data_IF_828626658135
#
_entry.id   IF_828626658135
#
_cell.length_a   1.000
_cell.length_b   1.000
_cell.length_c   1.000
_cell.angle_alpha   90.00
_cell.angle_beta   90.00
_cell.angle_gamma   90.00
#
_symmetry.space_group_name_H-M   'P 1'
#
loop_
_entity.id
_entity.type
_entity.pdbx_description
1 polymer ?
#
# COMPACT_ATOMS: atom_id res chain seq x y z
N UNK A 1 11.62 -4.59 4.39
CA UNK A 1 11.74 -2.96 4.98
C UNK A 1 12.70 -3.06 6.29
N UNK A 2 12.65 -2.24 7.29
CA UNK A 2 13.38 -2.05 8.43
C UNK A 2 11.87 -1.80 9.28
N UNK A 3 10.97 -3.08 9.19
CA UNK A 3 10.11 -2.76 10.32
C UNK A 3 9.78 -2.76 11.47
N UNK A 4 11.21 -3.45 12.05
CA UNK A 4 11.17 -3.56 13.61
C UNK A 4 11.52 -1.26 13.99
N UNK A 5 12.34 -1.11 12.84
CA UNK A 5 12.17 0.76 13.10
C UNK A 5 11.39 1.29 12.75
N UNK A 6 10.08 1.14 12.48
CA UNK A 6 9.38 1.96 11.90
C UNK A 6 8.45 2.94 13.29
N UNK A 7 8.05 4.04 12.90
CA UNK A 7 7.48 4.46 14.32
C UNK A 7 5.67 4.52 13.44
N UNK A 8 5.18 4.14 14.70
CA UNK A 8 4.17 3.95 14.73
C UNK A 8 3.38 5.00 15.52
N UNK A 9 1.96 5.39 14.66
CA UNK A 9 1.05 6.20 15.75
C UNK A 9 0.25 6.14 16.18
N UNK A 10 -0.49 6.76 16.79
CA UNK A 10 -2.18 6.23 17.48
C UNK A 10 -2.87 6.90 16.69
N UNK A 11 -4.41 6.04 17.02
CA UNK A 11 -4.96 6.51 15.82
C UNK A 11 -6.28 7.61 15.96
N UNK A 12 -5.79 8.32 17.15
CA UNK A 12 -6.17 9.83 16.98
C UNK A 12 -5.09 10.95 17.20
N UNK A 13 -3.71 10.58 16.45
CA UNK A 13 -2.71 11.22 16.50
C UNK A 13 -2.75 12.10 14.82
N UNK A 14 -2.62 13.46 14.75
CA UNK A 14 -2.67 14.00 13.65
C UNK A 14 -1.05 14.21 13.52
N UNK A 15 -1.31 13.62 11.72
CA UNK A 15 -0.48 13.34 10.97
C UNK A 15 -0.33 14.77 9.49
N UNK A 16 0.90 15.18 9.16
CA UNK A 16 1.26 15.75 8.05
C UNK A 16 0.39 14.61 6.47
N UNK A 17 0.54 13.87 6.50
CA UNK A 17 0.12 12.90 5.25
C UNK A 17 -0.23 11.23 5.82
N UNK A 18 -1.66 11.40 5.10
CA UNK A 18 -1.60 9.62 5.16
C UNK A 18 -1.58 8.88 3.39
N UNK A 19 -0.71 8.85 3.39
CA UNK A 19 -0.43 7.59 1.90
C UNK A 19 -1.23 6.23 2.15
N UNK A 20 -2.67 6.11 1.48
CA UNK A 20 -3.17 4.44 1.59
C UNK A 20 -2.28 4.02 -0.32
N UNK A 21 -2.18 2.80 0.42
CA UNK A 21 -1.95 1.77 -0.80
C UNK A 21 -0.22 2.51 -0.71
N UNK A 22 0.94 1.11 -0.70
CA UNK A 22 2.14 1.43 -0.55
C UNK A 22 2.73 0.69 -2.03
N UNK A 23 1.91 0.74 -3.36
CA UNK A 23 2.53 0.25 -4.49
C UNK A 23 3.20 0.93 -5.08
N UNK A 24 2.89 0.96 -6.38
CA UNK A 24 4.42 2.09 -7.24
C UNK A 24 4.46 3.31 -7.25
N UNK A 25 3.14 3.95 -7.05
CA UNK A 25 2.91 5.65 -6.69
C UNK A 25 3.53 5.62 -4.86
N UNK A 26 2.35 5.05 -4.40
CA UNK A 26 2.64 5.36 -2.77
C UNK A 26 3.85 5.02 -2.06
N UNK A 27 5.08 4.28 -2.15
CA UNK A 27 6.18 3.68 -1.53
C UNK A 27 7.04 5.23 -1.95
N UNK A 28 7.28 5.33 -3.45
CA UNK A 28 8.09 6.55 -4.00
C UNK A 28 8.01 8.10 -2.72
N UNK A 29 6.59 8.18 -2.76
CA UNK A 29 5.80 9.34 -1.74
C UNK A 29 6.24 9.18 -0.54
N UNK A 30 6.00 7.90 0.23
CA UNK A 30 6.39 8.28 1.30
C UNK A 30 7.56 8.31 1.70
N UNK A 31 8.52 7.61 0.58
CA UNK A 31 9.87 7.79 0.88
C UNK A 31 10.36 9.07 1.03
N UNK A 32 10.21 9.93 0.13
CA UNK A 32 10.44 11.02 -0.49
C UNK A 32 10.13 12.50 0.46
N UNK A 33 8.35 12.06 1.22
CA UNK A 33 7.90 12.87 1.95
C UNK A 33 8.66 12.61 3.57
N UNK A 34 9.02 11.61 3.65
CA UNK A 34 8.95 11.21 4.95
C UNK A 34 11.15 11.63 5.02
N UNK A 35 11.81 11.84 4.05
CA UNK A 35 12.93 12.17 4.01
C UNK A 35 12.92 13.68 4.28
N UNK A 36 12.00 14.50 4.03
CA UNK A 36 11.71 16.23 4.27
C UNK A 36 10.98 16.26 5.82
N UNK A 37 11.16 15.37 6.63
CA UNK A 37 10.71 15.22 7.85
C UNK A 37 9.36 15.41 8.56
N UNK A 38 8.72 15.11 7.30
CA UNK A 38 6.81 15.35 7.47
C UNK A 38 6.82 14.06 8.40
N UNK A 39 5.86 13.94 8.88
CA UNK A 39 4.41 12.89 9.48
C UNK A 39 4.14 12.06 8.37
N UNK A 40 4.90 10.66 8.52
CA UNK A 40 3.89 10.37 6.81
C UNK A 40 3.51 8.75 7.57
N UNK A 41 1.81 8.66 7.51
CA UNK A 41 1.77 7.07 7.92
C UNK A 41 1.51 6.55 6.45
N UNK A 42 1.91 5.32 6.19
CA UNK A 42 1.35 4.81 4.71
C UNK A 42 0.84 3.38 5.60
N UNK A 43 -1.04 3.10 4.68
CA UNK A 43 -1.28 1.73 5.35
C UNK A 43 -1.61 1.20 4.02
N UNK A 44 -1.59 -0.09 4.20
CA UNK A 44 -1.72 -0.83 2.84
C UNK A 44 -2.50 -2.31 3.24
N UNK A 45 -2.99 -2.71 2.35
CA UNK A 45 -4.63 -3.83 2.33
C UNK A 45 -3.50 -5.11 2.34
N UNK A 46 -2.21 -5.51 1.79
CA UNK A 46 -1.64 -6.30 1.81
C UNK A 46 -0.58 -6.78 3.38
N UNK A 47 -0.36 -8.21 3.83
CA UNK A 47 0.95 -7.96 4.36
C UNK A 47 2.26 -7.89 3.82
N UNK A 48 3.32 -7.46 4.45
CA UNK A 48 4.40 -7.17 3.85
C UNK A 48 5.11 -8.41 3.46
N UNK A 49 5.99 -8.77 2.34
CA UNK A 49 6.72 -9.58 1.70
C UNK A 49 8.19 -9.81 2.30
N UNK A 50 8.60 -10.57 2.68
CA UNK A 50 10.49 -10.81 2.92
C UNK A 50 10.28 -11.02 1.38
N UNK A 51 11.69 -10.72 1.55
CA UNK A 51 12.47 -11.38 0.10
C UNK A 51 12.18 -13.01 -0.38
N UNK A 52 12.30 -14.01 0.72
CA UNK A 52 11.99 -15.26 0.87
C UNK A 52 10.37 -15.67 0.36
N UNK A 53 9.55 -14.59 0.54
CA UNK A 53 8.31 -14.74 -0.01
C UNK A 53 8.19 -14.63 -1.62
N UNK A 54 9.12 -13.84 -2.19
CA UNK A 54 8.97 -13.68 -3.45
C UNK A 54 9.78 -14.57 -4.16
N UNK A 55 8.60 -15.48 -5.15
CA UNK A 55 9.36 -16.43 -6.18
C UNK A 55 9.20 -16.17 -7.29
N UNK A 56 9.50 -16.67 -8.43
CA UNK A 56 9.58 -16.15 -9.70
C UNK A 56 8.09 -17.34 -10.45
N UNK A 57 7.66 -18.07 -9.66
CA UNK A 57 6.29 -18.78 -10.14
C UNK A 57 5.32 -18.17 -10.15
N UNK A 58 4.92 -17.87 -11.75
CA UNK A 58 3.47 -16.70 -12.23
C UNK A 58 2.86 -17.59 -11.20
N UNK A 59 2.32 -18.76 -11.21
CA UNK A 59 1.27 -19.32 -10.43
C UNK A 59 1.32 -19.13 -8.93
N UNK A 60 2.22 -18.38 -8.43
CA UNK A 60 2.85 -18.20 -6.76
C UNK A 60 2.08 -17.00 -6.50
N UNK A 61 2.99 -16.10 -7.92
CA UNK A 61 2.64 -14.44 -7.84
C UNK A 61 1.33 -13.93 -7.61
N UNK A 62 0.28 -14.90 -7.95
CA UNK A 62 -1.08 -14.65 -7.68
C UNK A 62 -1.66 -14.05 -6.50
N UNK A 63 -0.84 -14.44 -5.12
CA UNK A 63 -0.68 -13.96 -3.90
C UNK A 63 -1.16 -12.74 -3.69
N UNK A 64 -0.50 -11.67 -4.90
CA UNK A 64 -0.71 -9.96 -4.93
C UNK A 64 -1.87 -9.79 -5.32
N UNK A 65 -2.49 -10.38 -6.17
CA UNK A 65 -4.09 -10.37 -6.65
C UNK A 65 -4.89 -9.76 -5.40
N UNK A 66 -5.42 -8.21 -5.52
CA UNK A 66 -6.18 -8.10 -4.37
C UNK A 66 -8.03 -8.43 -5.17
N UNK A 67 -8.57 -9.52 -4.66
CA UNK A 67 -9.70 -10.47 -5.23
C UNK A 67 -11.04 -9.68 -4.40
N UNK A 68 -10.85 -9.17 -2.97
CA UNK A 68 -11.93 -8.60 -2.37
C UNK A 68 -12.82 -7.47 -3.34
N UNK A 69 -13.94 -7.49 -3.06
CA UNK A 69 -15.27 -6.08 -3.44
C UNK A 69 -14.13 -4.98 -3.82
N UNK A 70 -14.79 -4.73 -5.25
CA UNK A 70 -14.05 -3.25 -5.18
C UNK A 70 -15.56 -2.13 -5.56
N UNK A 71 -15.39 -1.21 -4.72
CA UNK A 71 -16.64 -0.57 -4.92
C UNK A 71 -16.19 0.89 -5.61
N UNK A 72 -16.96 1.24 -6.38
CA UNK A 72 -17.11 2.78 -7.05
C UNK A 72 -18.03 3.40 -6.72
N UNK A 73 -18.02 4.77 -6.04
CA UNK A 73 -19.09 5.75 -5.52
C UNK A 73 -19.07 6.74 -6.01
N UNK A 74 -20.08 7.81 -5.28
CA UNK A 74 -19.75 9.01 -5.50
C UNK A 74 -20.86 9.92 -6.51
N UNK A 75 -21.15 10.79 -7.02
CA UNK A 75 -21.55 11.92 -8.15
C UNK A 75 -20.73 11.53 -9.85
N UNK A 76 -19.50 10.86 -9.56
CA UNK A 76 -18.44 10.80 -10.90
C UNK A 76 -17.85 9.16 -10.37
N UNK A 77 -18.64 8.22 -10.50
CA UNK A 77 -18.12 6.87 -10.25
C UNK A 77 -17.42 6.25 -11.47
N UNK A 78 -15.86 5.44 -11.33
CA UNK A 78 -15.18 4.77 -12.35
C UNK A 78 -15.66 3.71 -12.46
N UNK A 79 -15.69 3.27 -13.78
CA UNK A 79 -15.96 1.83 -14.10
C UNK A 79 -14.63 1.06 -13.89
N UNK A 80 -14.85 -0.25 -13.53
CA UNK A 80 -13.65 -1.04 -13.31
C UNK A 80 -13.67 -2.04 -14.84
N UNK A 81 -12.48 -1.91 -15.10
CA UNK A 81 -12.04 -2.67 -16.11
C UNK A 81 -11.76 -4.41 -15.37
N UNK A 82 -10.91 -5.31 -16.43
CA UNK A 82 -10.75 -6.32 -15.43
C UNK A 82 -9.68 -6.01 -14.69
N UNK A 83 -9.51 -6.93 -13.55
CA UNK A 83 -8.56 -6.33 -12.11
C UNK A 83 -7.13 -6.23 -12.42
N UNK A 84 -6.82 -5.02 -12.17
CA UNK A 84 -5.12 -5.14 -12.08
C UNK A 84 -4.28 -4.91 -11.24
N UNK A 85 -5.19 -4.67 -9.92
CA UNK A 85 -5.07 -4.23 -8.41
C UNK A 85 -4.45 -5.32 -7.94
N UNK A 86 -2.98 -4.65 -7.29
CA UNK A 86 -2.49 -5.85 -6.19
C UNK A 86 -2.31 -4.85 -4.87
N UNK A 87 -2.06 -6.23 -4.00
CA UNK A 87 -1.66 -5.72 -2.49
C UNK A 87 -0.57 -6.10 -1.99
N UNK A 88 -0.23 -4.87 -1.38
CA UNK A 88 1.23 -5.50 -0.35
C UNK A 88 2.15 -5.48 -1.10
N UNK A 89 2.19 -4.55 -1.86
CA UNK A 89 2.89 -4.15 -3.57
C UNK A 89 4.01 -2.50 -2.69
#
# INVERSE_FOLDING_TARGET
MKLDQMRTFGTDETVDVVIVGTGAGGAPLTAELAKKGLRVIAIEAGRHFALDDLTPDETEAVEINWMSERLSGGDDPTAFGPNNSGRGV
#
